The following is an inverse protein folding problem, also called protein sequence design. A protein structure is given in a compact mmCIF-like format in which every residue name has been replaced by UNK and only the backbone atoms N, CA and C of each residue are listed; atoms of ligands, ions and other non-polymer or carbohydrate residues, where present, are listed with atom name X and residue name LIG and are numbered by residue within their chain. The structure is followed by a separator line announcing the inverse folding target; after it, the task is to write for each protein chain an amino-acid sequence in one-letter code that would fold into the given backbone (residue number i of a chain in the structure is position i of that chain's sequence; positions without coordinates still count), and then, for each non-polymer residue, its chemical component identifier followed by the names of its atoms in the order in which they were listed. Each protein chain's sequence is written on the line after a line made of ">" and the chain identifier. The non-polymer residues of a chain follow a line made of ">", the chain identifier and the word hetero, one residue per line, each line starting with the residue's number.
data_IF_337623510685
#
_entry.id   IF_337623510685
#
_cell.length_a   1.000
_cell.length_b   1.000
_cell.length_c   1.000
_cell.angle_alpha   90.00
_cell.angle_beta   90.00
_cell.angle_gamma   90.00
#
_symmetry.space_group_name_H-M   'P 1'
#
loop_
_entity.id
_entity.type
_entity.pdbx_description
1 polymer ?
#
# COMPACT_ATOMS: atom_id res chain seq x y z
N UNK A 1 14.97 -56.73 -4.49
CA UNK A 1 14.72 -56.11 -5.65
C UNK A 1 13.65 -54.68 -4.66
N UNK A 2 14.34 -53.67 -4.51
CA UNK A 2 14.04 -53.00 -3.45
C UNK A 2 12.87 -51.92 -4.24
N UNK A 3 11.71 -52.31 -3.66
CA UNK A 3 10.58 -51.68 -4.34
C UNK A 3 10.39 -49.89 -4.01
N UNK A 4 11.09 -49.26 -4.82
CA UNK A 4 11.49 -47.98 -4.93
C UNK A 4 9.77 -47.13 -4.34
N UNK A 5 9.81 -46.43 -2.99
CA UNK A 5 8.11 -45.90 -2.94
C UNK A 5 8.06 -44.76 -3.72
N UNK A 6 6.59 -45.19 -4.74
CA UNK A 6 6.71 -44.12 -5.40
C UNK A 6 5.99 -42.63 -4.01
N UNK A 7 6.71 -41.78 -4.98
CA UNK A 7 6.86 -40.08 -3.66
C UNK A 7 6.18 -39.69 -3.82
N UNK A 8 5.38 -38.68 -3.36
CA UNK A 8 3.61 -37.72 -3.26
C UNK A 8 4.41 -37.09 -4.48
N UNK A 9 4.88 -36.82 -4.87
CA UNK A 9 5.61 -35.81 -6.00
C UNK A 9 5.46 -36.58 -7.29
N UNK A 10 6.03 -37.85 -7.68
CA UNK A 10 4.85 -38.71 -8.43
C UNK A 10 3.72 -39.08 -8.94
N UNK A 11 3.24 -39.45 -7.39
CA UNK A 11 1.84 -39.23 -7.43
C UNK A 11 0.98 -37.69 -8.29
N UNK A 12 1.58 -36.85 -7.65
CA UNK A 12 1.10 -35.52 -8.15
C UNK A 12 1.27 -35.11 -9.86
N UNK A 13 2.43 -35.62 -10.15
CA UNK A 13 2.94 -35.25 -11.19
C UNK A 13 2.02 -36.48 -12.68
N UNK A 14 1.61 -37.91 -11.77
CA UNK A 14 0.24 -38.90 -12.50
C UNK A 14 -1.05 -38.16 -12.57
N UNK A 15 -1.10 -36.86 -11.23
CA UNK A 15 -2.58 -36.44 -11.44
C UNK A 15 -2.79 -35.31 -13.02
N UNK A 16 -1.10 -34.42 -13.18
CA UNK A 16 -1.45 -33.90 -13.65
C UNK A 16 -1.31 -33.93 -15.12
N UNK A 17 -0.71 -35.42 -15.54
CA UNK A 17 -0.49 -35.74 -16.54
C UNK A 17 -1.68 -36.64 -16.85
N UNK A 18 -2.70 -36.72 -15.88
CA UNK A 18 -4.14 -37.36 -16.13
C UNK A 18 -3.72 -38.72 -16.04
N UNK A 19 -2.69 -39.81 -15.90
CA UNK A 19 -2.91 -40.84 -15.46
C UNK A 19 -3.41 -41.22 -14.37
N UNK A 20 -4.01 -40.61 -13.34
CA UNK A 20 -4.68 -40.90 -12.23
C UNK A 20 -5.27 -39.52 -11.88
N UNK A 21 -6.62 -39.73 -11.59
CA UNK A 21 -8.07 -38.88 -11.10
C UNK A 21 -7.52 -37.90 -10.08
N UNK A 22 -7.16 -38.37 -8.55
CA UNK A 22 -6.81 -38.04 -7.51
C UNK A 22 -5.65 -38.40 -6.72
N UNK A 23 -5.26 -37.84 -5.73
CA UNK A 23 -4.47 -38.69 -4.14
C UNK A 23 -5.33 -39.74 -4.00
N UNK A 24 -4.23 -41.24 -3.22
CA UNK A 24 -4.89 -41.93 -2.79
C UNK A 24 -5.33 -41.88 -1.61
N UNK A 25 -6.64 -42.40 -1.23
CA UNK A 25 -7.41 -42.29 -0.21
C UNK A 25 -6.25 -41.70 1.02
N UNK A 26 -6.97 -41.29 1.91
CA UNK A 26 -6.25 -40.77 3.19
C UNK A 26 -4.53 -40.42 2.98
N UNK A 27 -4.60 -40.16 1.71
CA UNK A 27 -3.41 -39.43 1.75
C UNK A 27 -3.06 -38.42 2.64
N UNK A 28 -3.95 -36.99 2.84
CA UNK A 28 -4.17 -35.82 3.42
C UNK A 28 -4.07 -36.35 5.42
N UNK A 29 -5.22 -37.39 5.42
CA UNK A 29 -5.20 -37.51 6.47
C UNK A 29 -4.48 -38.09 7.40
N UNK A 30 -3.17 -39.06 6.65
CA UNK A 30 -2.27 -39.45 7.15
C UNK A 30 -0.83 -38.59 7.04
N UNK A 31 -0.67 -37.31 6.55
CA UNK A 31 0.71 -36.42 6.37
C UNK A 31 0.40 -35.73 7.81
N UNK A 32 0.41 -36.24 8.90
CA UNK A 32 0.51 -35.75 10.54
C UNK A 32 1.29 -34.59 10.34
N UNK A 33 2.33 -34.35 10.01
CA UNK A 33 3.52 -33.12 10.39
C UNK A 33 3.68 -32.31 9.10
N UNK A 34 1.84 -32.40 8.30
CA UNK A 34 2.11 -31.57 6.83
C UNK A 34 3.48 -32.00 5.78
N UNK A 35 3.91 -32.72 5.88
CA UNK A 35 5.46 -32.98 4.99
C UNK A 35 4.80 -33.36 3.61
N UNK A 36 4.20 -34.22 3.48
CA UNK A 36 3.55 -34.35 1.49
C UNK A 36 3.11 -33.10 1.17
N UNK A 37 2.07 -32.53 2.06
CA UNK A 37 1.54 -31.14 1.80
C UNK A 37 2.58 -30.23 1.16
N UNK A 38 3.45 -30.09 2.22
CA UNK A 38 4.49 -28.86 1.68
C UNK A 38 5.48 -29.41 0.72
N UNK A 39 5.69 -30.78 0.59
CA UNK A 39 6.62 -31.11 -0.58
C UNK A 39 5.85 -31.23 -1.76
N UNK A 40 4.62 -31.25 -2.53
CA UNK A 40 3.47 -31.46 -3.09
C UNK A 40 3.32 -29.23 -3.35
N UNK A 41 3.45 -28.84 -2.54
CA UNK A 41 3.36 -27.44 -2.73
C UNK A 41 4.19 -26.76 -3.48
N UNK A 42 5.73 -27.55 -2.70
CA UNK A 42 7.02 -27.00 -2.75
C UNK A 42 7.06 -27.40 -4.55
N UNK A 43 7.11 -28.08 -4.53
CA UNK A 43 7.24 -29.25 -6.34
C UNK A 43 6.48 -27.73 -7.37
N UNK A 44 4.82 -27.88 -6.88
CA UNK A 44 4.37 -26.95 -7.80
C UNK A 44 4.69 -25.56 -7.82
N UNK A 45 5.36 -25.08 -6.85
CA UNK A 45 5.97 -23.42 -7.24
C UNK A 45 7.35 -23.81 -7.72
N UNK A 46 8.19 -24.48 -7.58
CA UNK A 46 9.59 -24.31 -7.61
C UNK A 46 9.81 -25.09 -8.92
N UNK A 47 8.88 -26.64 -9.42
CA UNK A 47 9.34 -27.25 -10.66
C UNK A 47 8.51 -27.23 -11.54
N UNK A 48 7.26 -26.91 -11.53
CA UNK A 48 5.74 -26.88 -12.52
C UNK A 48 5.96 -25.47 -12.81
N UNK A 49 5.84 -24.65 -12.03
CA UNK A 49 5.52 -22.90 -11.90
C UNK A 49 6.87 -22.27 -12.13
N UNK A 50 7.96 -22.37 -11.71
CA UNK A 50 9.09 -22.00 -11.82
C UNK A 50 9.61 -20.41 -10.99
N UNK A 51 8.27 -20.56 -9.97
CA UNK A 51 7.79 -19.42 -10.26
C UNK A 51 9.25 -18.21 -8.62
N UNK A 52 9.32 -17.28 -9.17
CA UNK A 52 9.89 -15.97 -8.21
C UNK A 52 8.74 -15.32 -7.51
N UNK A 53 9.14 -14.71 -6.19
CA UNK A 53 7.95 -14.31 -5.35
C UNK A 53 7.20 -13.32 -5.39
N UNK A 54 7.86 -12.43 -6.41
CA UNK A 54 6.97 -11.41 -7.18
C UNK A 54 5.53 -12.42 -8.07
N UNK A 55 5.90 -13.46 -8.50
CA UNK A 55 5.15 -14.42 -9.14
C UNK A 55 3.41 -14.91 -8.56
N UNK A 56 4.59 -15.20 -7.00
CA UNK A 56 3.43 -16.28 -5.89
C UNK A 56 3.05 -14.84 -5.81
N UNK A 57 3.34 -13.76 -5.02
CA UNK A 57 2.42 -12.79 -4.85
C UNK A 57 1.29 -12.31 -5.78
N UNK A 58 1.95 -12.05 -6.72
CA UNK A 58 0.55 -11.98 -8.26
C UNK A 58 -0.45 -13.10 -8.30
N UNK A 59 0.00 -13.90 -8.61
CA UNK A 59 -0.83 -15.35 -9.41
C UNK A 59 -1.12 -16.21 -8.06
N UNK A 60 -0.54 -16.53 -7.26
CA UNK A 60 -0.88 -17.53 -6.10
C UNK A 60 -2.44 -17.36 -5.63
N UNK A 61 -3.30 -18.19 -5.28
CA UNK A 61 -4.24 -18.32 -4.89
C UNK A 61 -5.50 -19.50 -5.27
N UNK A 62 -7.16 -19.37 -4.57
CA UNK A 62 -8.00 -20.28 -4.72
C UNK A 62 -8.14 -21.02 -6.32
N UNK A 63 -8.14 -20.03 -7.45
CA UNK A 63 -8.31 -20.13 -8.56
C UNK A 63 -7.22 -21.26 -9.30
N UNK A 64 -5.66 -20.76 -9.13
CA UNK A 64 -4.67 -21.50 -8.94
C UNK A 64 -4.28 -23.00 -9.04
N UNK A 65 -4.59 -23.13 -7.32
CA UNK A 65 -4.26 -24.12 -6.39
C UNK A 65 -5.71 -25.61 -7.00
N UNK A 66 -6.72 -24.57 -7.59
CA UNK A 66 -7.98 -25.81 -7.84
C UNK A 66 -7.83 -26.34 -9.36
N UNK A 67 -6.90 -25.33 -10.29
CA UNK A 67 -6.43 -25.33 -11.75
C UNK A 67 -5.39 -26.48 -11.69
N UNK A 68 -4.47 -26.50 -9.94
CA UNK A 68 -3.60 -27.37 -10.52
C UNK A 68 -4.00 -28.79 -9.09
N UNK A 69 -5.11 -28.94 -9.63
CA UNK A 69 -5.65 -30.19 -8.75
C UNK A 69 -5.49 -30.07 -7.37
N UNK A 70 -4.91 -29.07 -6.47
CA UNK A 70 -4.51 -29.29 -5.28
C UNK A 70 -5.86 -29.07 -4.20
N UNK A 71 -7.54 -28.93 -4.72
CA UNK A 71 -8.24 -28.05 -3.80
C UNK A 71 -8.26 -28.89 -2.77
N UNK A 72 -8.54 -30.00 -2.69
CA UNK A 72 -8.76 -31.31 -1.41
C UNK A 72 -7.42 -31.19 -0.32
N UNK A 73 -6.08 -30.63 -1.06
CA UNK A 73 -4.95 -30.63 0.05
C UNK A 73 -5.67 -29.08 0.76
N UNK A 74 -5.84 -28.48 -0.21
CA UNK A 74 -6.01 -26.91 0.30
C UNK A 74 -7.30 -26.90 1.39
N UNK A 75 -8.37 -27.26 1.14
CA UNK A 75 -9.36 -27.87 2.20
C UNK A 75 -9.33 -28.61 3.30
N UNK A 76 -8.57 -29.47 3.38
CA UNK A 76 -8.09 -30.36 4.59
C UNK A 76 -7.29 -30.01 4.90
N UNK A 77 -6.04 -29.33 4.60
CA UNK A 77 -4.98 -29.41 5.47
C UNK A 77 -4.66 -27.75 5.90
N UNK A 78 -5.36 -26.65 5.34
CA UNK A 78 -5.10 -25.24 5.26
C UNK A 78 -6.60 -24.15 5.25
N UNK A 79 -7.99 -25.39 5.87
CA UNK A 79 -8.88 -24.68 5.89
C UNK A 79 -9.65 -23.19 5.02
N UNK A 80 -8.98 -23.87 3.21
CA UNK A 80 -9.01 -23.00 2.53
C UNK A 80 -8.94 -21.62 2.55
N UNK A 81 -7.33 -21.33 3.12
CA UNK A 81 -6.31 -20.42 2.79
C UNK A 81 -5.60 -20.66 2.07
N UNK A 82 -5.37 -19.95 1.16
CA UNK A 82 -4.09 -20.06 0.12
C UNK A 82 -3.19 -19.33 0.57
N UNK A 83 -2.70 -18.10 2.04
CA UNK A 83 -2.15 -18.05 2.17
C UNK A 83 -1.35 -18.72 3.36
N UNK A 84 -2.17 -19.58 4.28
CA UNK A 84 -1.71 -20.39 5.41
C UNK A 84 -1.10 -21.95 4.60
N UNK A 85 -1.30 -21.91 3.06
CA UNK A 85 -0.33 -23.19 2.54
C UNK A 85 0.44 -22.65 1.82
N UNK A 86 1.08 -21.37 1.00
CA UNK A 86 2.11 -20.97 0.83
C UNK A 86 3.07 -20.60 2.36
N UNK A 87 2.69 -20.55 3.37
CA UNK A 87 3.50 -19.90 4.64
C UNK A 87 3.90 -21.50 5.17
N UNK A 88 3.20 -22.40 5.21
CA UNK A 88 3.47 -23.33 5.72
C UNK A 88 5.00 -24.30 4.88
N UNK A 89 4.54 -23.72 3.48
CA UNK A 89 6.17 -24.03 2.49
C UNK A 89 7.16 -23.22 2.82
N UNK A 90 6.85 -21.65 2.98
CA UNK A 90 7.81 -20.38 2.99
C UNK A 90 7.33 -19.73 4.42
N UNK A 91 8.12 -20.34 5.44
CA UNK A 91 7.19 -19.60 6.87
C UNK A 91 7.60 -17.88 7.26
N UNK A 92 7.03 -17.18 7.21
CA UNK A 92 7.32 -16.05 6.93
C UNK A 92 8.15 -15.12 6.64
N UNK A 93 8.13 -16.11 5.41
CA UNK A 93 8.40 -15.23 4.23
C UNK A 93 7.68 -13.91 3.07
N UNK A 94 6.25 -14.45 3.27
CA UNK A 94 5.40 -13.19 2.75
C UNK A 94 4.41 -12.93 3.91
N UNK A 95 3.89 -12.21 3.68
CA UNK A 95 2.85 -11.09 4.41
C UNK A 95 1.55 -11.73 3.93
N UNK A 96 0.35 -11.75 4.55
CA UNK A 96 -1.15 -11.82 3.87
C UNK A 96 -1.45 -11.23 2.67
N UNK A 97 -0.74 -9.75 3.34
CA UNK A 97 -1.57 -8.49 2.18
C UNK A 97 -0.82 -8.23 0.96
N UNK A 98 0.15 -9.29 1.02
CA UNK A 98 1.54 -8.98 -0.35
C UNK A 98 0.71 -9.77 -1.44
N UNK A 99 -0.40 -10.38 -1.24
CA UNK A 99 -0.82 -11.14 -2.30
C UNK A 99 -1.64 -10.86 -2.92
N UNK A 100 -2.31 -10.45 -3.91
CA UNK A 100 -3.14 -9.69 -5.28
C UNK A 100 -4.63 -9.85 -4.07
N UNK A 101 -4.98 -10.68 -3.33
CA UNK A 101 -6.62 -11.09 -2.95
C UNK A 101 -6.32 -10.98 -1.44
N UNK A 102 -6.42 -10.44 -0.32
CA UNK A 102 -6.94 -10.76 1.42
C UNK A 102 -8.01 -11.73 0.96
N UNK A 103 -8.10 -12.45 2.01
CA UNK A 103 -9.61 -13.27 2.36
C UNK A 103 -10.61 -12.10 2.55
N UNK A 104 -11.51 -12.47 2.86
CA UNK A 104 -12.74 -12.32 3.49
C UNK A 104 -12.83 -11.96 5.05
N UNK A 105 -12.98 -10.46 5.42
CA UNK A 105 -12.52 -9.83 6.57
C UNK A 105 -11.00 -9.87 7.64
N UNK A 106 -10.14 -10.43 6.51
CA UNK A 106 -8.96 -10.27 7.10
C UNK A 106 -8.65 -8.96 7.41
N UNK A 107 -8.90 -7.69 6.72
CA UNK A 107 -8.73 -5.94 6.88
C UNK A 107 -9.23 -5.97 8.43
N UNK A 108 -8.41 -5.40 9.46
CA UNK A 108 -9.33 -4.56 10.50
C UNK A 108 -8.42 -3.09 10.61
N UNK A 109 -9.23 -1.99 11.19
CA UNK A 109 -8.73 -0.62 11.33
C UNK A 109 -7.52 -1.30 11.84
N UNK A 110 -7.06 -1.53 12.56
CA UNK A 110 -5.91 -1.82 13.93
C UNK A 110 -4.93 -2.21 12.63
N UNK A 111 -5.06 -3.46 12.24
CA UNK A 111 -4.08 -4.21 11.07
C UNK A 111 -3.53 -3.26 10.23
N UNK A 112 -4.47 -2.83 9.30
CA UNK A 112 -4.27 -1.51 8.28
C UNK A 112 -3.09 -0.75 8.99
N UNK A 113 -3.84 -0.19 9.91
CA UNK A 113 -2.65 0.96 10.74
C UNK A 113 -1.19 0.20 11.24
N UNK A 114 -1.57 -1.30 11.59
CA UNK A 114 -0.15 -1.69 11.86
C UNK A 114 0.87 -2.05 10.51
N UNK A 115 0.14 -2.69 9.13
CA UNK A 115 1.05 -3.06 7.87
C UNK A 115 1.23 -1.49 7.55
N UNK A 116 0.58 -0.42 7.58
CA UNK A 116 0.88 1.02 6.91
C UNK A 116 2.24 1.49 8.03
N UNK A 117 2.29 1.71 9.19
CA UNK A 117 3.35 2.07 9.80
C UNK A 117 4.85 0.56 9.48
N UNK A 118 4.56 -0.65 9.20
CA UNK A 118 5.74 -1.39 9.49
C UNK A 118 6.33 -1.27 7.86
N UNK A 119 5.36 -0.58 6.75
CA UNK A 119 6.01 -0.63 5.76
C UNK A 119 6.34 0.56 5.82
N UNK A 120 6.34 2.32 5.90
CA UNK A 120 6.55 3.59 6.51
C UNK A 120 7.99 3.16 7.26
N UNK A 121 7.87 2.67 8.35
CA UNK A 121 9.18 2.30 9.18
C UNK A 121 10.15 1.36 9.00
N UNK A 122 9.59 0.42 8.49
CA UNK A 122 10.91 -1.09 8.90
C UNK A 122 11.12 -1.46 7.49
N UNK A 123 10.05 -1.27 6.55
CA UNK A 123 10.28 -1.67 5.17
C UNK A 123 10.95 -0.58 4.30
N UNK A 124 10.24 0.13 4.27
CA UNK A 124 10.65 1.44 3.08
C UNK A 124 11.69 2.46 3.88
N UNK A 125 11.88 2.63 4.97
CA UNK A 125 12.45 3.32 6.06
C UNK A 125 12.01 4.91 5.47
N UNK A 126 10.75 5.34 5.18
CA UNK A 126 10.38 6.85 5.03
C UNK A 126 11.05 7.73 5.64
N UNK A 127 11.68 8.73 5.80
CA UNK A 127 11.37 10.00 6.35
C UNK A 127 10.25 11.17 5.74
N UNK A 128 9.95 11.95 6.94
CA UNK A 128 8.35 12.77 6.68
C UNK A 128 8.46 13.20 5.08
N UNK A 129 9.30 13.74 4.53
CA UNK A 129 9.63 14.26 3.06
C UNK A 129 9.66 13.23 2.07
N UNK A 130 10.25 12.36 2.27
CA UNK A 130 9.78 11.08 1.33
C UNK A 130 8.29 10.65 1.14
N UNK A 131 7.61 10.50 2.54
CA UNK A 131 6.43 10.08 2.33
C UNK A 131 5.35 11.44 1.93
N UNK A 132 5.61 12.24 2.31
CA UNK A 132 5.13 13.42 1.77
C UNK A 132 4.94 13.34 0.09
N UNK A 133 5.90 13.14 -0.58
CA UNK A 133 5.82 12.61 -1.93
C UNK A 133 5.72 11.74 -2.66
N UNK A 134 5.19 10.11 -2.03
CA UNK A 134 4.88 9.42 -2.27
C UNK A 134 3.65 9.10 -2.16
N UNK A 135 3.14 9.49 -1.03
CA UNK A 135 1.79 8.79 -0.15
C UNK A 135 0.89 9.37 -0.87
N UNK A 136 0.40 8.40 -1.91
CA UNK A 136 -1.03 8.83 -2.36
C UNK A 136 -2.22 7.74 -2.70
N UNK A 137 -3.19 7.54 -3.13
CA UNK A 137 -3.96 6.55 -3.46
C UNK A 137 -3.37 5.63 -4.58
N UNK A 138 -2.73 5.67 -4.82
CA UNK A 138 -2.25 4.81 -6.10
C UNK A 138 -0.58 4.07 -5.37
N UNK A 139 -0.12 4.60 -4.34
CA UNK A 139 0.51 4.28 -3.83
C UNK A 139 0.09 2.87 -2.27
N UNK A 140 -1.08 3.57 -2.39
CA UNK A 140 -1.93 2.69 -0.80
C UNK A 140 -2.13 1.08 -2.30
N UNK A 141 -2.96 1.77 -3.13
CA UNK A 141 -3.46 0.60 -3.86
C UNK A 141 -2.16 -0.67 -4.32
N UNK A 142 -0.68 0.01 -4.81
CA UNK A 142 0.26 -1.36 -4.84
C UNK A 142 0.89 -1.55 -3.89
N UNK A 143 0.60 -1.25 -2.37
CA UNK A 143 0.85 -1.74 -0.66
C UNK A 143 -0.51 -2.93 -0.62
N UNK A 144 -1.64 -2.84 -1.56
CA UNK A 144 -2.58 -3.98 -0.94
C UNK A 144 -3.44 -3.36 -0.16
N UNK A 145 -3.69 -2.02 0.68
CA UNK A 145 -4.22 -1.10 1.43
C UNK A 145 -5.42 -0.50 0.76
N UNK A 146 -5.63 -0.43 -0.52
CA UNK A 146 -7.09 0.22 -1.18
C UNK A 146 -8.19 -0.01 -0.50
N UNK A 147 -8.43 -1.75 -0.48
CA UNK A 147 -9.34 -1.96 0.29
C UNK A 147 -10.26 -1.75 1.64
N UNK A 148 -8.65 -1.49 2.63
CA UNK A 148 -8.63 -1.24 3.85
C UNK A 148 -9.25 0.46 3.87
N UNK A 149 -8.57 1.30 3.21
CA UNK A 149 -8.56 2.48 3.29
C UNK A 149 -10.29 2.89 2.84
N UNK A 150 -10.51 2.33 1.51
CA UNK A 150 -12.18 2.26 1.83
C UNK A 150 -12.74 1.97 2.73
N UNK A 151 -13.25 0.92 3.29
CA UNK A 151 -13.78 0.41 4.46
C UNK A 151 -13.81 1.04 5.50
N UNK A 152 -12.74 1.57 6.27
CA UNK A 152 -12.44 2.44 7.46
C UNK A 152 -12.22 3.90 7.54
N UNK A 153 -11.79 4.26 6.08
CA UNK A 153 -11.32 6.00 6.19
C UNK A 153 -12.26 6.42 4.66
N UNK A 154 -13.10 6.14 4.54
CA UNK A 154 -14.61 6.37 3.53
C UNK A 154 -13.74 6.71 2.31
N UNK A 155 -12.68 5.92 1.76
CA UNK A 155 -11.06 6.17 0.96
C UNK A 155 -11.09 7.42 0.46
N UNK A 156 -10.74 7.61 1.87
CA UNK A 156 -9.57 9.18 2.26
C UNK A 156 -8.21 8.57 2.56
N UNK A 157 -7.45 8.89 1.80
CA UNK A 157 -5.70 8.29 2.38
C UNK A 157 -5.40 9.09 3.01
N UNK A 158 -5.39 10.66 3.52
CA UNK A 158 -5.36 11.66 4.27
C UNK A 158 -5.83 11.35 5.52
N UNK A 159 -7.32 10.75 5.83
CA UNK A 159 -7.48 10.35 7.15
C UNK A 159 -6.74 9.28 7.37
N UNK A 160 -6.60 8.08 6.80
CA UNK A 160 -5.74 7.09 7.26
C UNK A 160 -4.20 7.34 7.62
N UNK A 161 -3.39 8.49 7.11
CA UNK A 161 -2.50 9.01 8.00
C UNK A 161 -2.63 9.41 9.29
N UNK A 162 -3.51 10.82 9.04
CA UNK A 162 -3.72 11.34 10.16
C UNK A 162 -3.99 10.56 11.48
N UNK A 163 -4.77 9.13 10.74
CA UNK A 163 -5.31 7.91 12.39
C UNK A 163 -3.87 7.69 12.48
N UNK A 164 -2.54 7.14 11.79
CA UNK A 164 -1.71 6.35 12.39
C UNK A 164 -0.76 7.50 13.17
N UNK A 165 -0.66 8.83 12.68
CA UNK A 165 0.35 9.88 12.83
C UNK A 165 -0.58 11.19 12.79
N UNK A 166 -0.82 11.32 14.61
CA UNK A 166 -2.36 12.14 14.48
C UNK A 166 -1.22 13.50 14.66
N UNK A 167 -2.17 14.63 13.73
CA UNK A 167 -1.61 15.90 13.07
C UNK A 167 -0.03 16.37 12.87
N UNK A 168 0.65 15.23 12.52
CA UNK A 168 1.89 15.66 12.24
C UNK A 168 1.90 15.88 10.82
N UNK A 169 0.92 15.98 9.88
CA UNK A 169 0.82 15.92 8.71
C UNK A 169 -0.57 16.95 8.74
N UNK A 170 -0.27 18.13 7.15
CA UNK A 170 -1.33 18.79 6.80
C UNK A 170 -2.01 18.03 5.89
N UNK A 171 -3.05 18.19 4.81
CA UNK A 171 -3.44 17.69 4.03
C UNK A 171 -2.57 18.46 2.80
N UNK A 172 -2.15 19.58 2.61
CA UNK A 172 -1.56 19.91 1.37
C UNK A 172 -0.25 19.49 1.78
N UNK A 173 -0.17 19.24 2.51
CA UNK A 173 1.59 19.22 2.61
C UNK A 173 1.80 17.55 2.05
N UNK A 174 0.66 17.10 0.63
CA UNK A 174 1.03 15.68 -0.07
C UNK A 174 0.72 15.73 -1.49
N UNK A 175 1.77 15.21 -1.83
CA UNK A 175 1.68 15.51 -3.86
C UNK A 175 0.43 15.68 -4.49
N UNK A 176 -0.43 15.25 -3.78
CA UNK A 176 -2.23 15.03 -4.31
C UNK A 176 -3.23 15.52 -3.20
N UNK A 177 -3.79 16.60 -2.80
CA UNK A 177 -5.04 16.69 -2.30
C UNK A 177 -6.22 16.37 -3.19
N UNK A 178 -7.30 15.63 -2.27
CA UNK A 178 -8.52 15.39 -2.58
C UNK A 178 -9.03 16.38 -3.62
N UNK A 179 -9.98 15.81 -4.70
CA UNK A 179 -10.79 16.53 -5.65
C UNK A 179 -11.25 17.33 -4.47
N UNK A 180 -11.58 18.81 -5.05
CA UNK A 180 -12.42 19.97 -4.33
C UNK A 180 -11.57 20.58 -2.93
N UNK A 181 -10.37 19.94 -2.65
CA UNK A 181 -9.95 20.32 -1.38
C UNK A 181 -9.94 21.30 -0.82
N UNK A 182 -9.56 22.09 -1.59
CA UNK A 182 -8.95 23.66 -1.84
C UNK A 182 -10.32 24.26 -1.68
N UNK A 183 -10.39 25.44 -0.45
CA UNK A 183 -11.30 26.67 -0.89
C UNK A 183 -10.14 27.78 -0.36
N UNK A 184 -10.99 29.15 -0.37
CA UNK A 184 -10.49 30.10 -0.40
C UNK A 184 -9.69 30.25 0.90
N UNK A 185 -10.19 30.07 1.81
CA UNK A 185 -9.68 29.93 3.54
C UNK A 185 -8.72 28.99 3.14
N UNK A 186 -8.87 28.00 3.29
CA UNK A 186 -7.82 26.48 3.71
C UNK A 186 -6.60 27.22 2.79
N UNK A 187 -6.58 28.04 1.60
CA UNK A 187 -5.40 28.59 1.01
C UNK A 187 -4.82 29.47 1.63
N UNK A 188 -5.40 30.49 2.17
CA UNK A 188 -5.29 31.33 3.17
C UNK A 188 -4.35 30.84 4.54
N UNK A 189 -4.98 29.75 5.19
CA UNK A 189 -4.54 28.75 6.30
C UNK A 189 -3.02 27.86 5.76
N UNK A 190 -3.22 27.55 4.54
CA UNK A 190 -1.72 27.14 4.44
C UNK A 190 -0.97 27.99 3.86
N UNK A 191 -1.26 28.94 3.41
CA UNK A 191 -0.45 30.32 3.81
C UNK A 191 0.44 30.85 4.37
N UNK A 192 -0.69 30.72 5.64
CA UNK A 192 -0.51 31.42 6.76
C UNK A 192 0.71 30.34 7.85
N UNK A 193 0.16 29.17 7.82
CA UNK A 193 0.88 28.15 8.13
C UNK A 193 2.35 27.68 7.62
N UNK A 194 2.15 28.56 6.00
CA UNK A 194 3.74 27.85 5.56
C UNK A 194 4.97 29.20 6.13
N UNK A 195 4.29 30.18 5.77
CA UNK A 195 4.88 31.37 6.62
C UNK A 195 5.41 31.68 8.28
N UNK A 196 4.29 31.21 9.14
CA UNK A 196 4.36 31.43 10.17
C UNK A 196 5.19 30.38 11.01
N UNK A 197 4.77 29.01 10.64
CA UNK A 197 4.82 27.89 12.04
C UNK A 197 6.09 27.03 10.72
N UNK A 198 5.77 26.69 9.47
CA UNK A 198 6.91 25.72 8.59
C UNK A 198 8.25 25.87 8.67
N UNK A 199 8.23 27.57 7.93
CA UNK A 199 9.52 28.52 7.69
C UNK A 199 9.64 29.70 8.29
N UNK A 200 8.90 29.90 9.85
CA UNK A 200 8.99 30.85 10.66
C UNK A 200 9.81 32.15 9.82
N UNK A 201 9.29 32.63 8.39
CA UNK A 201 9.81 33.47 8.13
C UNK A 201 9.46 35.12 8.65
N UNK A 202 10.84 36.08 8.64
CA UNK A 202 10.42 37.45 8.96
C UNK A 202 9.90 37.94 8.22
N UNK A 203 9.19 39.35 8.12
CA UNK A 203 8.56 39.63 6.82
C UNK A 203 9.80 40.10 5.83
N UNK A 204 11.12 41.03 6.07
CA UNK A 204 12.11 40.64 5.25
C UNK A 204 12.53 39.59 4.59
N UNK A 205 12.24 38.14 4.87
CA UNK A 205 12.59 37.13 4.63
C UNK A 205 11.49 36.96 3.73
N UNK A 206 10.32 37.08 4.05
CA UNK A 206 9.08 37.19 3.28
C UNK A 206 9.30 37.61 1.97
N UNK A 207 9.73 39.10 1.93
CA UNK A 207 9.53 40.05 0.90
C UNK A 207 10.50 39.72 -0.06
N UNK A 208 11.44 38.74 -0.14
CA UNK A 208 12.56 38.41 -0.64
C UNK A 208 12.15 36.86 -0.92
N UNK A 209 11.65 36.24 -0.72
CA UNK A 209 11.38 34.43 -0.95
C UNK A 209 9.70 34.48 -1.62
N UNK A 210 8.84 35.15 -1.09
CA UNK A 210 7.79 35.36 -2.26
C UNK A 210 7.64 35.62 -3.17
N UNK A 211 7.62 34.27 -3.99
CA UNK A 211 7.20 34.05 -5.63
C UNK A 211 6.35 32.86 -6.08
N UNK A 212 6.41 33.51 -7.15
CA UNK A 212 5.27 32.52 -7.95
C UNK A 212 5.54 30.85 -7.48
N UNK A 213 7.44 30.88 -7.55
CA UNK A 213 7.60 29.39 -7.61
C UNK A 213 8.21 29.15 -6.27
N UNK A 214 8.01 29.80 -4.83
CA UNK A 214 7.94 29.65 -3.70
C UNK A 214 6.27 29.17 -3.50
N UNK A 215 5.26 29.76 -4.18
CA UNK A 215 4.08 29.21 -4.06
C UNK A 215 4.01 27.86 -4.36
N UNK A 216 4.31 27.60 -5.44
CA UNK A 216 4.67 25.82 -6.22
C UNK A 216 5.16 25.08 -5.33
N UNK A 217 6.92 25.21 -5.23
CA UNK A 217 7.13 24.34 -4.33
C UNK A 217 6.50 24.10 -2.85
N UNK A 218 5.80 24.90 -2.35
CA UNK A 218 4.79 24.75 -1.69
C UNK A 218 3.13 24.54 -1.55
N UNK A 219 2.97 23.02 -2.95
CA UNK A 219 1.93 23.16 -3.78
C UNK A 219 1.01 23.94 -3.24
N UNK A 220 0.81 25.38 -3.44
CA UNK A 220 0.11 26.17 -3.07
C UNK A 220 -0.37 26.83 -4.69
N UNK A 221 0.26 26.26 -6.06
CA UNK A 221 -0.37 26.69 -7.18
C UNK A 221 -1.70 27.10 -7.56
N UNK A 222 -1.97 25.14 -7.61
CA UNK A 222 -3.84 25.08 -7.50
C UNK A 222 -4.88 25.94 -6.94
N UNK A 223 -4.51 26.38 -5.81
CA UNK A 223 -5.46 27.46 -5.06
C UNK A 223 -5.22 28.98 -5.52
N UNK A 224 -3.98 29.00 -6.01
CA UNK A 224 -3.66 30.58 -6.44
C UNK A 224 -3.85 30.99 -7.39
N UNK A 225 -4.32 29.66 -8.61
CA UNK A 225 -4.39 30.28 -10.16
C UNK A 225 -6.49 30.23 -9.50
N UNK A 226 -6.90 29.41 -9.10
CA UNK A 226 -8.68 29.11 -8.58
C UNK A 226 -8.85 30.48 -7.87
N UNK A 227 -8.08 31.17 -6.66
CA UNK A 227 -9.11 32.06 -6.37
C UNK A 227 -8.22 33.73 -6.43
N UNK A 228 -7.28 33.49 -6.90
CA UNK A 228 -6.74 35.34 -7.41
C UNK A 228 -6.11 35.15 -8.43
N UNK A 229 -6.64 34.15 -9.44
CA UNK A 229 -5.97 34.40 -10.74
C UNK A 229 -4.33 34.00 -11.38
N UNK A 230 -4.18 33.48 -10.36
CA UNK A 230 -2.49 33.76 -10.85
C UNK A 230 -1.51 34.78 -9.77
N UNK A 231 -2.32 35.64 -9.60
CA UNK A 231 -1.67 37.19 -9.12
C UNK A 231 -1.26 36.75 -7.57
N UNK A 232 0.54 36.30 -7.18
CA UNK A 232 0.85 36.24 -5.69
C UNK A 232 0.45 37.15 -5.26
N UNK A 233 0.24 38.21 -5.18
CA UNK A 233 0.02 39.47 -4.22
C UNK A 233 -1.08 39.69 -4.08
N UNK A 234 -2.31 39.54 -4.94
CA UNK A 234 -3.40 39.68 -4.54
C UNK A 234 -4.06 38.26 -3.54
N UNK A 235 -3.12 37.23 -3.58
CA UNK A 235 -3.10 36.52 -2.43
C UNK A 235 -2.54 37.08 -1.08
N UNK A 236 -1.19 37.25 -1.22
CA UNK A 236 -0.49 37.55 0.25
C UNK A 236 -1.62 38.58 0.68
N UNK A 237 -1.88 39.77 -0.11
CA UNK A 237 -2.79 41.24 0.44
C UNK A 237 -3.69 40.41 0.92
N UNK A 238 -4.78 39.59 0.85
CA UNK A 238 -5.76 38.86 1.02
C UNK A 238 -5.74 38.56 2.53
N UNK A 239 -4.60 38.02 2.99
CA UNK A 239 -3.89 36.74 3.79
C UNK A 239 -3.22 38.22 4.73
N UNK A 240 -2.70 39.18 4.62
CA UNK A 240 -2.35 40.32 5.17
C UNK A 240 -2.80 41.68 4.63
N UNK A 241 -4.40 42.02 4.66
CA UNK A 241 -4.38 43.06 4.07
C UNK A 241 -3.56 44.84 4.73
N UNK A 242 -3.21 45.30 3.41
CA UNK A 242 -2.28 46.61 3.20
C UNK A 242 -1.38 46.54 3.95
N UNK A 243 -0.77 45.49 4.15
CA UNK A 243 0.61 45.46 5.43
C UNK A 243 1.75 45.49 4.33
N UNK A 244 1.63 44.83 2.86
CA UNK A 244 2.69 45.26 1.98
C UNK A 244 2.73 45.73 0.73
N UNK A 245 3.11 46.91 0.31
CA UNK A 245 3.17 47.21 -0.94
C UNK A 245 3.11 46.38 -2.11
N UNK A 246 2.55 46.71 -3.21
CA UNK A 246 3.05 45.60 -4.17
C UNK A 246 4.64 45.06 -5.20
N UNK A 247 4.89 46.50 -4.97
CA UNK A 247 6.75 46.54 -5.33
C UNK A 247 7.74 46.67 -4.56
N UNK A 248 7.21 45.60 -3.26
CA UNK A 248 8.02 45.64 -2.14
C UNK A 248 8.39 43.93 -1.94
N UNK A 249 7.69 42.82 -3.24
CA UNK A 249 8.09 42.11 -3.42
C UNK A 249 9.20 42.21 -4.48
N UNK A 250 9.98 40.81 -4.86
CA UNK A 250 10.85 40.60 -5.40
C UNK A 250 10.03 40.03 -6.92
N UNK A 251 10.04 40.20 -7.86
CA UNK A 251 9.77 40.24 -9.47
C UNK A 251 10.30 39.01 -9.89
#
# INVERSE_FOLDING_TARGET
>A
MQIEAITIEEIYQEILDGKRNRFPRNTWNSDENNDMAKRVTRYLVTNILKWNEGEIKLHWGNALIVKYRLHGLLKLKYENSPYAMINDVYPNRFKEWEFKMTPLNFWTKEKALQVLRWIIEEKEKLNQEQLKNIYEKKWLTQLGLRGAVQLYWNDSPYAMINDLYPNQFKEWEFTKTPNNFWTKEKALDALRWTIEEKEKLTDNQLLQKYTMNWLKSHRLWTPLIRYWNGSTYAMINDLYPNKYEKHSFRV
#
